data_IF_563358856802
#
_entry.id   IF_563358856802
#
_cell.length_a   1.000
_cell.length_b   1.000
_cell.length_c   1.000
_cell.angle_alpha   90.00
_cell.angle_beta   90.00
_cell.angle_gamma   90.00
#
_symmetry.space_group_name_H-M   'P 1'
#
loop_
_entity.id
_entity.type
_entity.pdbx_description
1 polymer ?
#
# COMPACT_ATOMS: atom_id res chain seq x y z
N UNK A 1 -3.76 19.17 -7.29
CA UNK A 1 -4.27 18.41 -7.83
C UNK A 1 -2.75 17.65 -7.97
N UNK A 2 -2.56 16.45 -7.90
CA UNK A 2 -1.10 16.11 -7.99
C UNK A 2 -1.08 15.48 -9.33
N UNK A 3 0.65 15.61 -9.95
CA UNK A 3 1.31 15.76 -11.07
C UNK A 3 1.11 13.85 -11.54
N UNK A 4 0.75 13.59 -12.58
CA UNK A 4 0.22 12.47 -13.16
C UNK A 4 1.60 11.55 -13.26
N UNK A 5 2.89 12.34 -14.15
CA UNK A 5 3.90 12.00 -14.46
C UNK A 5 4.89 11.33 -13.31
N UNK A 6 4.95 12.18 -12.56
CA UNK A 6 6.17 12.38 -10.89
C UNK A 6 5.19 11.60 -10.12
N UNK A 7 3.68 11.08 -9.80
CA UNK A 7 2.74 10.47 -9.07
C UNK A 7 3.00 8.63 -9.50
N UNK A 8 3.19 8.37 -10.96
CA UNK A 8 3.52 7.46 -11.23
C UNK A 8 5.35 6.98 -11.36
N UNK A 9 5.93 7.62 -11.69
CA UNK A 9 7.85 7.49 -11.25
C UNK A 9 7.78 7.05 -10.08
N UNK A 10 6.97 7.82 -8.75
CA UNK A 10 7.66 7.58 -7.44
C UNK A 10 6.60 6.19 -7.12
N UNK A 11 5.57 6.03 -7.19
CA UNK A 11 4.29 4.99 -6.45
C UNK A 11 4.65 3.75 -7.28
N UNK A 12 4.92 3.97 -8.99
CA UNK A 12 4.97 2.43 -10.05
C UNK A 12 6.69 2.09 -9.81
N UNK A 13 6.70 3.07 -10.52
CA UNK A 13 8.54 3.10 -10.62
C UNK A 13 9.65 2.37 -9.18
N UNK A 14 9.09 3.26 -8.25
CA UNK A 14 9.88 3.43 -7.15
C UNK A 14 9.49 1.91 -6.58
N UNK A 15 8.12 1.37 -6.98
CA UNK A 15 7.90 -0.10 -6.24
C UNK A 15 8.72 -0.94 -6.85
N UNK A 16 8.64 -0.91 -8.49
CA UNK A 16 9.42 -2.18 -9.00
C UNK A 16 10.66 -2.14 -8.70
N UNK A 17 11.09 -0.69 -8.49
CA UNK A 17 12.67 -0.44 -7.87
C UNK A 17 12.72 -1.22 -6.90
N UNK A 18 12.37 -1.01 -5.53
CA UNK A 18 12.25 -1.63 -4.44
C UNK A 18 12.38 -3.48 -4.50
N UNK A 19 10.87 -3.85 -5.49
CA UNK A 19 10.62 -5.43 -5.08
C UNK A 19 12.01 -5.76 -6.01
N UNK A 20 12.99 -5.47 -7.14
CA UNK A 20 14.15 -5.72 -7.41
C UNK A 20 15.11 -5.44 -6.46
N UNK A 21 15.46 -4.32 -5.89
CA UNK A 21 16.31 -4.31 -5.08
C UNK A 21 15.87 -5.92 -3.81
N UNK A 22 14.90 -5.92 -3.17
CA UNK A 22 14.43 -6.72 -2.19
C UNK A 22 15.25 -8.60 -2.72
N UNK A 23 14.67 -8.57 -3.77
CA UNK A 23 15.63 -9.84 -4.95
C UNK A 23 17.03 -9.76 -4.32
N UNK A 24 17.87 -8.77 -5.22
CA UNK A 24 18.82 -8.76 -5.21
C UNK A 24 19.36 -8.63 -3.97
N UNK A 25 19.15 -8.34 -2.24
CA UNK A 25 19.37 -8.05 -1.25
C UNK A 25 19.00 -9.36 -0.45
N UNK A 26 18.54 -10.50 -1.11
CA UNK A 26 17.70 -11.33 -0.80
C UNK A 26 17.05 -11.49 0.71
N UNK A 27 15.92 -10.12 0.45
CA UNK A 27 14.89 -9.98 1.79
C UNK A 27 14.05 -11.28 1.70
N UNK A 28 13.71 -11.57 2.09
CA UNK A 28 12.70 -12.37 2.16
C UNK A 28 11.35 -12.33 2.18
N UNK A 29 11.17 -10.90 2.65
CA UNK A 29 9.58 -10.32 3.02
C UNK A 29 9.47 -8.97 2.59
N UNK A 30 8.60 -8.43 1.89
CA UNK A 30 7.74 -7.43 1.35
C UNK A 30 6.67 -7.13 1.84
N UNK A 31 6.30 -6.37 2.96
CA UNK A 31 5.00 -5.97 3.04
C UNK A 31 4.86 -4.25 2.28
N UNK A 32 3.52 -4.23 1.36
CA UNK A 32 3.39 -2.95 0.45
C UNK A 32 1.84 -2.60 1.20
N UNK A 33 2.27 -1.34 1.93
CA UNK A 33 1.26 -0.50 2.20
C UNK A 33 0.37 -0.14 1.20
N UNK A 34 -0.67 -0.22 0.80
CA UNK A 34 -1.46 0.39 -0.54
C UNK A 34 -2.68 0.86 0.15
N UNK A 35 -3.78 1.19 -0.63
CA UNK A 35 -4.86 1.60 0.14
C UNK A 35 -6.37 0.94 -0.36
N UNK A 36 -6.84 1.05 0.46
CA UNK A 36 -8.69 0.41 0.06
C UNK A 36 -9.33 1.43 -1.19
N UNK A 37 -8.93 2.69 -2.18
CA UNK A 37 -9.28 2.91 -2.68
C UNK A 37 -8.88 2.26 -4.21
N UNK A 38 -8.11 1.27 -3.87
CA UNK A 38 -7.55 -0.04 -5.15
C UNK A 38 -8.94 -0.59 -5.84
N UNK A 39 -9.43 -0.89 -4.72
CA UNK A 39 -11.40 -1.40 -5.08
C UNK A 39 -12.31 -0.84 -5.05
N UNK A 40 -12.19 0.52 -4.71
CA UNK A 40 -13.11 1.35 -3.92
C UNK A 40 -13.39 2.21 -4.99
N UNK A 41 -14.91 2.49 -5.52
CA UNK A 41 -15.20 3.17 -6.80
C UNK A 41 -16.09 4.28 -6.54
N UNK A 42 -16.22 4.40 -5.25
CA UNK A 42 -17.40 5.46 -4.96
C UNK A 42 -18.88 4.82 -4.19
N UNK A 43 -18.79 3.12 -4.42
CA UNK A 43 -20.45 2.80 -4.04
C UNK A 43 -19.90 2.26 -2.84
N UNK A 44 -20.41 2.04 -1.56
CA UNK A 44 -20.32 1.22 -0.52
C UNK A 44 -19.94 -0.29 -0.61
N UNK A 45 -19.44 -0.64 -0.20
CA UNK A 45 -18.59 -2.19 -0.39
C UNK A 45 -18.98 -2.73 1.00
N UNK A 46 -20.03 -3.60 0.24
CA UNK A 46 -20.65 -4.26 1.86
C UNK A 46 -20.26 -5.65 1.85
N UNK A 47 -19.89 -6.34 2.98
CA UNK A 47 -19.64 -7.67 3.07
C UNK A 47 -18.10 -7.99 2.12
N UNK A 48 -17.49 -7.30 1.63
CA UNK A 48 -16.86 -7.06 0.78
C UNK A 48 -15.11 -7.95 1.73
N UNK A 49 -14.44 -8.45 0.79
CA UNK A 49 -13.27 -9.28 1.34
C UNK A 49 -12.39 -9.00 0.04
N UNK A 50 -11.54 -9.25 0.50
CA UNK A 50 -9.65 -9.18 -0.12
C UNK A 50 -9.77 -9.53 -1.80
N UNK A 51 -10.55 -10.75 -1.70
CA UNK A 51 -11.30 -10.95 -3.58
C UNK A 51 -11.79 -10.46 -4.18
N UNK A 52 -12.39 -9.04 -3.93
CA UNK A 52 -12.89 -8.15 -4.17
C UNK A 52 -12.31 -7.77 -5.80
N UNK A 53 -12.65 -7.43 -7.21
CA UNK A 53 -12.08 -7.01 -8.10
C UNK A 53 -11.32 -5.68 -7.85
N UNK A 54 -9.78 -5.57 -8.75
CA UNK A 54 -9.37 -4.14 -8.13
C UNK A 54 -10.18 -3.22 -9.30
N UNK A 55 -10.57 -1.76 -8.63
CA UNK A 55 -11.58 -0.75 -9.36
C UNK A 55 -10.79 -0.31 -10.73
N UNK A 56 -11.21 0.08 -11.96
CA UNK A 56 -10.86 0.18 -13.05
C UNK A 56 -9.79 1.63 -12.84
N UNK A 57 -8.44 1.05 -13.67
CA UNK A 57 -7.73 2.32 -13.08
C UNK A 57 -7.82 3.44 -13.94
N UNK A 58 -8.78 3.48 -15.15
CA UNK A 58 -8.95 4.57 -15.90
C UNK A 58 -10.14 4.94 -15.56
N UNK A 59 -10.89 4.87 -14.75
CA UNK A 59 -11.80 5.40 -13.81
C UNK A 59 -11.67 6.08 -11.93
N UNK A 60 -10.83 6.21 -11.55
CA UNK A 60 -9.90 6.42 -10.80
C UNK A 60 -9.96 8.27 -11.12
N UNK A 61 -10.67 8.86 -10.07
CA UNK A 61 -10.67 10.12 -10.51
C UNK A 61 -9.71 10.70 -9.81
N UNK A 62 -8.44 10.36 -9.33
CA UNK A 62 -7.82 10.61 -8.43
C UNK A 62 -6.35 9.73 -8.94
N UNK A 63 -5.13 10.37 -9.41
CA UNK A 63 -4.18 9.58 -9.98
C UNK A 63 -3.15 8.79 -9.22
N UNK A 64 -3.62 8.67 -7.58
CA UNK A 64 -2.68 8.37 -6.78
C UNK A 64 -3.43 6.98 -6.60
N UNK A 65 -4.88 6.86 -6.44
CA UNK A 65 -5.26 6.04 -6.57
C UNK A 65 -4.97 4.88 -7.98
N UNK A 66 -5.31 5.27 -8.70
CA UNK A 66 -4.69 4.85 -10.14
C UNK A 66 -2.77 3.88 -10.29
N UNK A 67 -2.21 5.05 -9.86
CA UNK A 67 -1.02 4.60 -9.55
C UNK A 67 -0.64 3.36 -8.52
N UNK A 68 -1.48 3.43 -7.08
CA UNK A 68 -1.52 2.61 -6.15
C UNK A 68 -1.99 1.05 -6.77
N UNK A 69 -2.99 1.20 -7.65
CA UNK A 69 -3.62 -0.20 -8.55
C UNK A 69 -2.23 -1.06 -8.99
N UNK A 70 -1.20 -0.27 -9.87
CA UNK A 70 -0.79 -1.03 -10.78
C UNK A 70 0.34 -1.54 -9.58
N UNK A 71 0.77 -0.67 -8.86
CA UNK A 71 2.07 -1.16 -7.90
C UNK A 71 1.73 -2.10 -6.67
N UNK A 72 0.08 -1.73 -6.50
CA UNK A 72 0.09 -3.09 -5.57
C UNK A 72 0.32 -4.69 -6.19
N UNK A 73 -0.58 -4.58 -7.94
CA UNK A 73 -0.56 -6.02 -9.05
C UNK A 73 0.99 -6.20 -8.51
N UNK A 74 2.02 -5.61 -9.01
CA UNK A 74 3.37 -5.45 -8.83
C UNK A 74 4.06 -6.11 -8.12
N UNK A 75 3.60 -5.75 -6.65
CA UNK A 75 4.29 -6.03 -5.26
C UNK A 75 3.33 -7.80 -5.51
N UNK A 76 1.86 -8.31 -5.92
CA UNK A 76 1.37 -9.23 -5.67
C UNK A 76 2.23 -10.37 -6.57
N UNK A 77 2.70 -9.96 -7.68
CA UNK A 77 2.84 -10.87 -8.95
C UNK A 77 4.52 -11.20 -8.77
N UNK A 78 4.99 -10.47 -7.59
CA UNK A 78 6.16 -10.57 -7.39
C UNK A 78 6.81 -12.00 -6.45
N UNK A 79 5.23 -12.11 -5.16
CA UNK A 79 5.13 -13.58 -4.84
C UNK A 79 5.74 -14.55 -4.81
N UNK A 80 6.53 -14.90 -4.66
CA UNK A 80 7.22 -16.34 -5.11
C UNK A 80 8.61 -16.10 -5.94
N UNK A 81 9.30 -15.08 -5.99
CA UNK A 81 10.35 -14.35 -6.79
C UNK A 81 11.36 -15.63 -6.00
N UNK A 82 12.31 -16.22 -7.09
CA UNK A 82 13.13 -17.01 -6.57
C UNK A 82 14.67 -16.05 -6.00
N UNK A 83 15.12 -15.38 -4.51
CA UNK A 83 15.72 -14.83 -3.91
C UNK A 83 17.48 -15.89 -4.48
N UNK A 84 18.43 -15.11 -4.59
CA UNK A 84 20.25 -15.10 -4.62
C UNK A 84 19.91 -16.50 -3.45
N UNK A 85 21.07 -17.57 -3.42
CA UNK A 85 21.29 -17.94 -2.90
C UNK A 85 22.49 -17.94 -2.01
N UNK A 86 22.57 -18.09 -0.64
CA UNK A 86 23.42 -17.22 0.40
C UNK A 86 24.43 -17.96 -0.35
N UNK A 87 26.04 -17.65 0.21
CA UNK A 87 27.49 -18.00 0.19
C UNK A 87 27.99 -19.09 0.64
N UNK A 88 26.80 -19.88 1.16
CA UNK A 88 27.37 -20.95 1.98
C UNK A 88 26.94 -22.00 1.01
N UNK A 89 26.00 -21.68 0.40
CA UNK A 89 25.06 -23.06 0.00
C UNK A 89 24.41 -24.13 0.51
N UNK A 90 24.63 -24.23 1.72
CA UNK A 90 23.96 -24.24 2.98
C UNK A 90 22.22 -24.37 3.48
N UNK A 91 21.61 -23.62 2.90
CA UNK A 91 20.45 -22.87 3.29
C UNK A 91 19.57 -23.85 1.57
N UNK A 92 18.41 -24.05 1.79
CA UNK A 92 17.46 -24.31 1.34
C UNK A 92 17.12 -23.06 -0.07
N UNK A 93 16.23 -22.82 -1.67
CA UNK A 93 16.18 -21.76 -2.30
C UNK A 93 15.18 -21.15 -1.70
N UNK A 94 15.19 -20.46 -1.49
CA UNK A 94 14.55 -19.24 -0.74
C UNK A 94 13.70 -18.47 -1.97
N UNK A 95 12.22 -17.85 -1.74
CA UNK A 95 11.71 -17.30 -2.36
C UNK A 95 10.98 -15.89 -1.23
N UNK A 96 10.80 -14.83 -2.43
CA UNK A 96 10.43 -13.58 -1.94
C UNK A 96 8.53 -13.96 -1.32
N UNK A 97 8.09 -13.83 0.26
CA UNK A 97 7.39 -13.44 0.05
C UNK A 97 6.46 -12.16 0.30
N UNK A 98 5.23 -11.72 0.16
CA UNK A 98 4.84 -10.09 -0.86
C UNK A 98 3.47 -10.20 0.08
N UNK A 99 3.18 -9.43 0.43
CA UNK A 99 1.43 -8.96 0.98
C UNK A 99 1.01 -7.64 0.73
N UNK A 100 0.04 -7.49 0.22
CA UNK A 100 -0.42 -5.81 0.36
C UNK A 100 -1.73 -5.01 1.44
N UNK A 101 -1.39 -4.25 2.47
CA UNK A 101 -2.41 -3.88 3.20
C UNK A 101 -2.91 -2.75 3.03
N UNK A 102 -4.22 -2.74 2.42
CA UNK A 102 -4.96 -1.85 1.97
C UNK A 102 -6.01 -1.07 2.88
N UNK A 103 -4.92 0.13 3.60
CA UNK A 103 -5.27 0.83 5.04
C UNK A 103 -6.59 1.69 4.16
N UNK A 104 -7.60 2.19 5.18
CA UNK A 104 -8.33 3.46 5.13
C UNK A 104 -7.36 4.49 5.60
N UNK A 105 -8.07 5.59 5.71
CA UNK A 105 -7.55 7.09 6.45
C UNK A 105 -6.64 6.87 7.77
N UNK A 106 -5.10 7.16 7.60
CA UNK A 106 -4.95 7.23 8.90
C UNK A 106 -5.05 8.54 9.90
N UNK A 107 -5.59 8.51 10.80
CA UNK A 107 -5.39 9.83 11.55
C UNK A 107 -4.61 9.88 13.20
N UNK A 108 -4.17 11.41 13.19
CA UNK A 108 -3.39 11.02 14.38
C UNK A 108 -2.48 12.34 14.40
N UNK A 109 -1.70 12.64 15.94
CA UNK A 109 -1.25 13.85 16.33
C UNK A 109 -0.18 14.42 15.72
N UNK A 110 0.25 13.59 15.02
CA UNK A 110 0.98 13.95 13.71
C UNK A 110 1.09 14.34 12.46
N UNK A 111 -0.19 14.05 12.44
CA UNK A 111 -0.80 14.28 10.97
C UNK A 111 -1.98 15.58 10.56
N UNK A 112 -0.88 16.79 10.54
CA UNK A 112 -1.19 18.17 10.19
C UNK A 112 -2.22 18.34 8.84
N UNK A 113 -2.12 17.20 8.28
CA UNK A 113 -3.47 17.43 7.00
C UNK A 113 -5.14 17.06 7.14
N UNK A 114 -5.18 16.26 8.33
CA UNK A 114 -6.17 15.37 8.73
C UNK A 114 -6.46 15.82 10.19
N UNK A 115 -5.84 17.07 10.59
CA UNK A 115 -5.87 17.74 12.14
C UNK A 115 -7.23 18.47 12.44
N UNK A 116 -7.91 19.32 10.98
CA UNK A 116 -8.67 20.17 10.87
C UNK A 116 -9.92 18.99 11.01
N UNK A 117 -10.17 17.98 10.72
CA UNK A 117 -11.44 16.94 9.96
C UNK A 117 -11.46 16.59 12.11
N UNK A 118 -10.36 16.33 12.87
CA UNK A 118 -11.17 15.97 14.10
C UNK A 118 -10.68 17.08 15.40
N UNK A 119 -11.18 18.06 15.63
CA UNK A 119 -10.46 18.68 16.48
C UNK A 119 -10.40 18.43 17.85
N UNK A 120 -9.12 18.61 18.02
CA UNK A 120 -8.68 17.59 19.47
C UNK A 120 -9.80 18.44 20.72
N UNK A 121 -10.35 16.92 21.45
CA UNK A 121 -11.11 17.14 22.51
C UNK A 121 -10.46 17.21 23.53
N UNK A 122 -9.86 18.26 23.84
CA UNK A 122 -9.00 18.77 24.70
C UNK A 122 -10.18 19.92 25.57
N UNK A 123 -10.87 19.05 26.04
CA UNK A 123 -12.21 20.16 26.58
C UNK A 123 -13.47 19.93 27.18
N UNK A 124 -13.58 18.51 27.64
CA UNK A 124 -14.68 18.04 28.23
C UNK A 124 -14.32 17.71 30.12
N UNK A 125 -14.07 18.50 30.56
CA UNK A 125 -14.17 17.78 32.20
C UNK A 125 -15.62 16.76 32.21
N UNK A 126 -15.15 15.75 32.83
CA UNK A 126 -16.34 14.51 33.12
C UNK A 126 -16.46 15.49 34.28
N UNK A 127 -17.90 16.28 34.42
CA UNK A 127 -18.85 16.75 36.10
C UNK A 127 -18.98 15.75 36.48
N UNK A 128 -18.39 15.26 37.43
CA UNK A 128 -19.61 13.92 38.21
C UNK A 128 -19.83 15.39 39.30
N UNK A 129 -21.40 15.31 39.16
CA UNK A 129 -22.89 15.65 40.16
C UNK A 129 -23.59 14.55 39.86
#
# INVERSE_FOLDING_TARGET
>A
MLNRKKTREINVLGTRNVIAACIAAGVARLVYTSTYNVVFGGVPISNGSELLPYYPAEKHVDKYSASKTVAEQLVLSANGAYLPKGSSGSYPQRQLATCAIRSAAIYGEVTPALAFRFPSSHGRKLGID
#
